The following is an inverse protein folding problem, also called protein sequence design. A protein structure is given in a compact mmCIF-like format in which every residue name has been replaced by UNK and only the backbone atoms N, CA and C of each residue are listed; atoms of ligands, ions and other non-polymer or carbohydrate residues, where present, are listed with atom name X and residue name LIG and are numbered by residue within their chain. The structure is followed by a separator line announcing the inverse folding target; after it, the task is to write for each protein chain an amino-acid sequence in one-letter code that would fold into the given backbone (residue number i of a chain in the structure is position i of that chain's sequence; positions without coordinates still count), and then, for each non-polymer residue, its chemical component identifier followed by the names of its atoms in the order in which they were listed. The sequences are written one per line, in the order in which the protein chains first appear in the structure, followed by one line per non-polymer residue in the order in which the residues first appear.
data_IF_507329656179
#
_entry.id   IF_507329656179
#
_cell.length_a   1.000
_cell.length_b   1.000
_cell.length_c   1.000
_cell.angle_alpha   90.00
_cell.angle_beta   90.00
_cell.angle_gamma   90.00
#
_symmetry.space_group_name_H-M   'P 1'
#
loop_
_entity.id
_entity.type
_entity.pdbx_description
1 polymer ?
#
# COMPACT_ATOMS: atom_id res chain seq x y z
N UNK A 1 -28.24 32.55 -19.53
CA UNK A 1 -27.86 31.45 -19.87
C UNK A 1 -26.75 30.67 -19.98
N UNK A 2 -25.57 31.91 -20.38
CA UNK A 2 -23.94 30.88 -20.95
C UNK A 2 -23.39 30.20 -19.33
N UNK A 3 -23.34 31.13 -17.96
CA UNK A 3 -22.91 30.83 -17.17
C UNK A 3 -22.83 29.76 -16.48
N UNK A 4 -24.82 29.39 -16.44
CA UNK A 4 -25.79 28.20 -16.31
C UNK A 4 -25.08 26.97 -16.93
N UNK A 5 -24.70 27.13 -18.00
CA UNK A 5 -24.27 25.84 -19.04
C UNK A 5 -23.18 26.05 -18.79
N UNK A 6 -22.14 26.55 -18.41
CA UNK A 6 -20.47 26.55 -17.99
C UNK A 6 -20.33 25.93 -16.88
N UNK A 7 -21.42 26.18 -15.77
CA UNK A 7 -21.15 25.52 -14.25
C UNK A 7 -21.90 23.85 -14.34
N UNK A 8 -23.01 23.76 -15.15
CA UNK A 8 -22.88 22.27 -15.39
C UNK A 8 -22.04 21.79 -16.27
N UNK A 9 -21.77 21.86 -17.30
CA UNK A 9 -20.66 21.50 -17.67
C UNK A 9 -19.08 21.27 -16.75
N UNK A 10 -19.16 21.76 -16.26
CA UNK A 10 -18.00 22.02 -15.15
C UNK A 10 -18.09 20.75 -14.29
N UNK A 11 -19.18 20.68 -13.53
CA UNK A 11 -20.09 19.65 -12.33
C UNK A 11 -19.93 18.37 -12.83
N UNK A 12 -20.14 18.12 -14.74
CA UNK A 12 -20.33 16.86 -15.10
C UNK A 12 -19.02 16.53 -15.10
N UNK A 13 -17.59 17.54 -15.80
CA UNK A 13 -16.15 16.99 -15.96
C UNK A 13 -15.98 16.45 -13.97
N UNK A 14 -15.89 17.54 -13.44
CA UNK A 14 -15.31 16.95 -12.29
C UNK A 14 -16.43 15.98 -11.71
N UNK A 15 -17.68 15.29 -11.42
CA UNK A 15 -18.06 14.02 -11.35
C UNK A 15 -17.56 13.15 -11.98
N UNK A 16 -17.26 13.01 -13.62
CA UNK A 16 -16.22 12.30 -14.32
C UNK A 16 -15.23 11.72 -13.55
N UNK A 17 -14.45 12.72 -13.44
CA UNK A 17 -13.38 12.73 -12.90
C UNK A 17 -13.05 11.75 -11.66
N UNK A 18 -14.29 12.02 -10.85
CA UNK A 18 -14.26 11.53 -9.27
C UNK A 18 -14.78 10.30 -9.52
N UNK A 19 -15.47 9.68 -10.90
CA UNK A 19 -15.92 8.73 -10.97
C UNK A 19 -15.23 7.43 -11.42
N UNK A 20 -13.87 8.27 -12.15
CA UNK A 20 -12.72 7.13 -12.85
C UNK A 20 -11.90 6.56 -11.59
N UNK A 21 -11.76 7.20 -10.47
CA UNK A 21 -11.26 6.70 -9.45
C UNK A 21 -11.86 5.34 -8.79
N UNK A 22 -13.02 5.40 -8.81
CA UNK A 22 -14.06 4.43 -8.22
C UNK A 22 -14.28 3.03 -9.25
N UNK A 23 -13.74 3.44 -10.44
CA UNK A 23 -13.94 2.36 -11.35
C UNK A 23 -12.95 1.24 -10.76
N UNK A 24 -13.06 -0.11 -10.87
CA UNK A 24 -12.56 -0.62 -10.27
C UNK A 24 -11.29 -0.95 -11.41
N UNK A 25 -9.45 -1.12 -11.08
CA UNK A 25 -8.73 -1.66 -11.68
C UNK A 25 -7.67 -2.64 -10.94
N UNK A 26 -6.93 -2.47 -11.94
CA UNK A 26 -6.03 -4.01 -11.12
C UNK A 26 -5.04 -2.91 -9.52
N UNK A 27 -4.87 -3.87 -8.90
CA UNK A 27 -4.54 -3.66 -7.31
C UNK A 27 -2.43 -3.79 -7.90
N UNK A 28 -1.63 -3.01 -7.67
CA UNK A 28 -0.22 -3.25 -7.26
C UNK A 28 0.12 -3.16 -6.10
N UNK A 29 1.00 -3.86 -6.14
CA UNK A 29 1.87 -3.69 -4.31
C UNK A 29 3.31 -3.03 -4.56
N UNK A 30 2.99 -1.78 -3.70
CA UNK A 30 4.59 -1.28 -3.56
C UNK A 30 5.11 -1.33 -2.17
N UNK A 31 6.41 -1.48 -2.15
CA UNK A 31 6.48 -0.82 -0.58
C UNK A 31 7.22 0.71 -0.65
N UNK A 32 6.95 1.12 0.44
CA UNK A 32 7.43 2.50 0.75
C UNK A 32 7.95 2.37 1.78
N UNK A 33 9.28 2.73 1.67
CA UNK A 33 10.48 2.73 2.55
C UNK A 33 10.00 3.89 3.87
N UNK A 34 10.79 3.96 5.03
CA UNK A 34 10.98 4.28 6.00
C UNK A 34 11.42 5.77 5.77
N UNK A 35 11.19 6.83 6.21
CA UNK A 35 11.96 8.05 6.09
C UNK A 35 12.16 8.96 5.27
N UNK A 36 10.97 8.64 4.38
CA UNK A 36 11.91 9.05 2.76
C UNK A 36 10.40 10.28 2.97
N UNK A 37 10.71 11.11 1.66
CA UNK A 37 9.92 12.15 1.30
C UNK A 37 8.67 11.87 0.64
N UNK A 38 7.61 12.88 0.63
CA UNK A 38 6.66 13.24 0.19
C UNK A 38 7.10 13.07 -1.79
N UNK A 39 7.94 14.03 -1.76
CA UNK A 39 8.63 13.81 -3.16
C UNK A 39 8.96 12.70 -3.76
N UNK A 40 10.09 11.94 -2.75
CA UNK A 40 9.95 10.59 -3.20
C UNK A 40 9.32 9.55 -3.50
N UNK A 41 8.13 9.36 -2.75
CA UNK A 41 7.09 8.94 -2.85
C UNK A 41 6.50 8.90 -4.08
N UNK A 42 6.15 10.50 -4.09
CA UNK A 42 5.28 10.77 -5.45
C UNK A 42 5.81 10.32 -6.72
N UNK A 43 7.36 10.15 -6.53
CA UNK A 43 8.34 9.79 -7.81
C UNK A 43 7.67 8.03 -7.80
N UNK A 44 8.16 7.67 -6.89
CA UNK A 44 7.91 6.03 -6.97
C UNK A 44 6.42 5.54 -7.24
N UNK A 45 5.34 6.28 -6.80
CA UNK A 45 4.37 5.95 -7.34
C UNK A 45 3.94 6.33 -8.92
N UNK A 46 4.39 7.55 -9.10
CA UNK A 46 4.41 7.98 -11.27
C UNK A 46 5.18 6.84 -12.14
N UNK A 47 6.14 6.58 -11.08
CA UNK A 47 6.89 5.83 -12.23
C UNK A 47 6.24 4.03 -11.68
N UNK A 48 5.88 3.50 -10.96
CA UNK A 48 5.17 2.49 -10.69
C UNK A 48 3.65 2.43 -11.68
N UNK A 49 3.02 3.49 -11.89
CA UNK A 49 1.78 4.00 -12.91
C UNK A 49 0.57 3.93 -11.89
N UNK A 50 0.54 4.09 -10.92
CA UNK A 50 -0.43 4.14 -9.35
C UNK A 50 -0.99 5.70 -9.26
N UNK A 51 0.05 6.83 -10.09
CA UNK A 51 -0.81 8.27 -9.84
C UNK A 51 -0.18 8.96 -11.10
N UNK A 52 -1.35 10.16 -11.66
CA UNK A 52 -0.73 10.42 -12.58
C UNK A 52 0.29 11.65 -12.58
N UNK A 53 0.44 11.90 -11.56
CA UNK A 53 1.17 13.11 -11.51
C UNK A 53 1.98 13.08 -9.94
N UNK A 54 3.25 12.95 -9.83
CA UNK A 54 3.83 13.08 -8.43
C UNK A 54 3.49 14.61 -8.30
N UNK A 55 3.64 15.70 -8.67
CA UNK A 55 3.25 17.35 -8.82
C UNK A 55 1.75 17.21 -8.14
N UNK A 56 0.61 16.77 -8.68
CA UNK A 56 -0.69 16.61 -7.76
C UNK A 56 -0.13 15.90 -6.51
N UNK A 57 0.29 14.69 -6.34
CA UNK A 57 0.23 14.04 -5.28
C UNK A 57 1.06 14.94 -4.05
N UNK A 58 2.26 15.66 -4.37
CA UNK A 58 2.78 16.38 -3.60
C UNK A 58 1.91 17.61 -2.85
N UNK A 59 1.08 18.46 -3.69
CA UNK A 59 -0.40 18.95 -3.39
C UNK A 59 -0.98 18.70 -2.72
N UNK A 60 -1.84 17.36 -2.90
CA UNK A 60 -2.55 16.67 -1.52
C UNK A 60 -1.97 16.46 -0.71
N UNK A 61 -1.06 15.70 -0.42
CA UNK A 61 -0.31 15.44 0.29
C UNK A 61 0.04 16.98 1.70
N UNK A 62 0.45 17.87 0.60
CA UNK A 62 0.74 19.64 1.40
C UNK A 62 -0.68 19.80 1.91
N UNK A 63 -1.97 19.51 1.44
CA UNK A 63 -3.38 20.21 1.68
C UNK A 63 -3.81 19.35 2.77
N UNK A 64 -3.95 18.37 2.66
CA UNK A 64 -4.34 17.25 3.71
C UNK A 64 -3.36 17.18 4.69
N UNK A 65 -2.41 18.15 4.68
CA UNK A 65 -1.24 17.94 5.97
C UNK A 65 -1.12 16.57 6.75
N UNK A 66 -0.66 15.54 5.80
CA UNK A 66 -0.40 14.52 5.42
C UNK A 66 0.66 14.35 5.64
N UNK A 67 2.18 14.86 5.23
CA UNK A 67 3.35 14.42 4.91
C UNK A 67 3.77 13.93 6.14
N UNK A 68 3.63 13.77 7.44
CA UNK A 68 4.22 13.11 8.65
C UNK A 68 3.40 12.12 9.31
N UNK A 69 2.10 11.91 8.35
CA UNK A 69 1.03 10.67 8.56
C UNK A 69 1.15 9.52 7.98
N UNK A 70 2.11 9.69 6.63
CA UNK A 70 2.41 8.59 6.07
C UNK A 70 3.61 7.67 6.33
N UNK A 71 2.51 6.31 6.14
CA UNK A 71 3.41 5.19 7.12
C UNK A 71 3.79 4.16 5.99
N UNK A 72 4.99 3.78 6.45
CA UNK A 72 5.69 2.75 5.98
C UNK A 72 5.51 1.67 5.45
N UNK A 73 5.88 1.00 4.76
CA UNK A 73 5.19 -0.50 4.57
C UNK A 73 5.24 -1.23 2.80
N UNK A 74 4.27 -2.17 3.01
CA UNK A 74 3.94 -2.89 2.21
C UNK A 74 2.03 -2.42 1.56
N UNK A 75 2.11 -2.03 0.20
CA UNK A 75 0.64 -1.53 0.13
C UNK A 75 0.16 -1.87 -0.93
N UNK A 76 -0.85 -2.26 -1.06
CA UNK A 76 -1.71 -3.01 -2.49
C UNK A 76 -2.49 -1.49 -2.90
N UNK A 77 -2.22 -0.72 -4.00
CA UNK A 77 -3.05 0.30 -4.35
C UNK A 77 -3.60 0.11 -5.27
N UNK A 78 -4.62 0.95 -6.15
CA UNK A 78 -5.60 1.08 -6.73
C UNK A 78 -4.83 2.46 -7.70
N UNK A 79 -4.85 2.35 -8.85
CA UNK A 79 -4.30 3.61 -9.51
C UNK A 79 -5.04 5.02 -9.42
N UNK A 80 -4.29 6.26 -9.19
CA UNK A 80 -5.74 7.18 -9.04
C UNK A 80 -5.46 8.45 -9.56
N UNK A 81 -6.37 9.21 -10.66
CA UNK A 81 -6.35 10.26 -10.78
C UNK A 81 -6.46 11.48 -10.53
N UNK A 82 -6.65 11.26 -8.94
CA UNK A 82 -6.71 12.81 -8.20
C UNK A 82 -6.46 12.38 -7.11
N UNK A 83 -5.34 11.10 -6.80
CA UNK A 83 -4.71 11.08 -5.78
C UNK A 83 -4.50 11.16 -4.44
N UNK A 84 -6.23 11.50 -4.34
CA UNK A 84 -6.54 11.48 -2.31
C UNK A 84 -6.89 10.06 -1.75
N UNK A 85 -7.11 8.86 -2.73
CA UNK A 85 -7.80 7.81 -2.43
C UNK A 85 -6.32 7.15 -1.92
N UNK A 86 -5.40 7.36 -2.54
CA UNK A 86 -3.99 7.15 -2.22
C UNK A 86 -3.16 7.71 -1.02
N UNK A 87 -3.13 8.75 -1.16
CA UNK A 87 -2.96 9.65 0.10
C UNK A 87 -3.65 8.89 1.54
N UNK A 88 -4.81 8.85 1.74
CA UNK A 88 -5.59 8.69 2.34
C UNK A 88 -5.33 6.40 3.06
N UNK A 89 -5.14 5.61 1.96
CA UNK A 89 -4.38 5.31 2.00
C UNK A 89 -2.68 4.95 2.42
N UNK A 90 -1.90 5.50 2.32
CA UNK A 90 -1.10 5.73 2.93
C UNK A 90 -1.21 6.38 4.20
N UNK A 91 -2.23 7.20 4.72
CA UNK A 91 -1.60 7.40 6.14
C UNK A 91 -2.35 6.45 6.73
N UNK A 92 -3.85 5.91 6.10
CA UNK A 92 -4.05 4.66 7.14
C UNK A 92 -3.30 3.47 7.70
N UNK A 93 -2.33 3.63 6.36
CA UNK A 93 -1.02 2.13 6.92
C UNK A 93 -1.62 1.27 6.08
N UNK A 94 -0.25 0.26 5.96
CA UNK A 94 -0.24 -0.71 4.80
C UNK A 94 -1.47 -1.96 5.74
N UNK A 95 -1.52 -2.91 5.40
CA UNK A 95 -3.03 -4.10 5.72
C UNK A 95 -1.74 -4.23 6.81
N UNK A 96 -2.16 -4.88 7.96
CA UNK A 96 -1.15 -5.51 8.63
C UNK A 96 -1.89 -6.80 9.16
N UNK A 97 -1.45 -8.28 9.15
CA UNK A 97 -1.65 -9.41 9.08
C UNK A 97 -1.05 -9.78 10.41
N UNK A 98 -1.94 -9.86 11.68
CA UNK A 98 -1.17 -9.91 13.07
C UNK A 98 -0.74 -11.52 12.86
N UNK A 99 -0.13 -12.33 13.58
CA UNK A 99 0.60 -13.87 12.86
C UNK A 99 0.69 -13.91 14.50
N UNK A 100 0.34 -15.02 15.33
CA UNK A 100 0.67 -15.35 16.38
C UNK A 100 1.60 -16.64 16.62
N UNK A 101 2.79 -16.72 16.91
CA UNK A 101 3.82 -18.11 16.71
C UNK A 101 3.81 -18.45 18.17
N UNK A 102 2.68 -19.77 18.62
CA UNK A 102 3.17 -20.35 20.45
C UNK A 102 5.02 -20.60 20.21
N UNK A 103 5.07 -20.21 21.91
CA UNK A 103 6.01 -21.32 21.81
C UNK A 103 5.95 -22.74 21.91
N UNK A 104 7.21 -23.38 21.58
CA UNK A 104 7.26 -24.33 20.98
C UNK A 104 7.33 -24.99 19.43
N UNK A 105 6.18 -24.19 18.81
CA UNK A 105 6.14 -24.69 17.27
C UNK A 105 7.39 -24.32 16.49
N UNK A 106 7.67 -25.62 15.49
CA UNK A 106 8.77 -25.89 14.84
C UNK A 106 8.78 -24.63 12.99
N UNK A 107 9.65 -24.70 12.93
CA UNK A 107 9.90 -24.04 11.31
C UNK A 107 8.76 -24.69 10.79
N UNK A 108 8.66 -26.02 10.58
CA UNK A 108 7.65 -26.90 9.75
C UNK A 108 6.06 -25.54 10.29
N UNK A 109 5.88 -26.19 11.08
CA UNK A 109 4.31 -25.09 11.72
C UNK A 109 4.67 -24.01 11.08
N UNK A 110 5.65 -22.99 11.20
CA UNK A 110 5.16 -21.75 11.50
C UNK A 110 5.28 -21.41 9.59
N UNK A 111 5.90 -22.12 9.24
CA UNK A 111 5.89 -21.99 7.57
C UNK A 111 3.92 -22.18 7.25
N UNK A 112 3.69 -23.44 7.50
CA UNK A 112 2.62 -23.66 7.17
C UNK A 112 1.61 -22.55 7.40
N UNK A 113 2.04 -21.92 8.76
CA UNK A 113 0.94 -20.97 9.49
C UNK A 113 1.08 -19.78 8.67
N UNK A 114 2.26 -19.36 8.37
CA UNK A 114 2.63 -18.09 7.25
C UNK A 114 2.01 -18.92 5.61
N UNK A 115 1.99 -19.70 5.64
CA UNK A 115 1.24 -19.96 3.94
C UNK A 115 -0.16 -19.85 4.17
N UNK A 116 -0.58 -20.53 5.19
CA UNK A 116 -2.32 -20.54 5.08
C UNK A 116 -2.81 -18.84 5.35
N UNK A 117 -2.01 -18.02 5.88
CA UNK A 117 -1.95 -16.52 6.27
C UNK A 117 -2.09 -15.82 5.00
N UNK A 118 -1.83 -16.38 3.51
CA UNK A 118 -0.88 -16.26 2.45
C UNK A 118 0.37 -15.11 2.59
N UNK A 119 0.78 -15.16 3.49
CA UNK A 119 2.71 -14.28 3.81
C UNK A 119 3.42 -15.00 3.13
N UNK A 120 3.65 -16.29 3.13
CA UNK A 120 4.49 -16.85 2.06
C UNK A 120 3.98 -17.66 0.80
N UNK A 121 3.99 -18.07 -0.15
CA UNK A 121 4.28 -18.29 -1.36
C UNK A 121 4.31 -20.18 -1.26
N UNK A 122 5.28 -20.35 -1.15
CA UNK A 122 6.29 -21.51 -0.26
C UNK A 122 7.11 -22.12 0.67
N UNK A 123 5.97 -22.93 1.96
CA UNK A 123 6.35 -23.20 2.77
C UNK A 123 8.13 -23.27 2.43
N UNK A 124 8.17 -24.36 1.71
CA UNK A 124 9.31 -25.80 1.27
C UNK A 124 10.71 -24.56 1.44
N UNK A 125 10.56 -23.18 0.51
CA UNK A 125 11.51 -22.41 -0.09
C UNK A 125 11.82 -21.62 2.04
N UNK A 126 10.86 -21.52 2.48
CA UNK A 126 11.04 -20.92 3.97
C UNK A 126 11.82 -21.56 4.80
N UNK A 127 11.48 -23.00 4.75
CA UNK A 127 11.65 -24.25 5.65
C UNK A 127 13.03 -24.24 5.67
N UNK A 128 13.67 -24.21 3.88
CA UNK A 128 14.89 -24.30 3.24
C UNK A 128 15.83 -23.20 4.02
N UNK A 129 15.36 -22.32 3.50
CA UNK A 129 16.08 -20.89 4.47
C UNK A 129 16.26 -20.94 5.66
N UNK A 130 15.55 -20.83 6.52
CA UNK A 130 15.55 -21.07 8.04
C UNK A 130 16.51 -22.10 8.60
N UNK A 131 16.80 -23.53 8.07
CA UNK A 131 17.65 -23.88 7.71
C UNK A 131 18.76 -24.26 7.44
N UNK A 132 19.01 -23.49 6.46
CA UNK A 132 20.35 -23.08 5.81
C UNK A 132 21.39 -22.31 6.35
N UNK A 133 20.53 -21.75 7.20
CA UNK A 133 21.15 -20.46 8.18
C UNK A 133 21.08 -21.15 9.44
N UNK A 134 20.70 -21.91 10.15
CA UNK A 134 20.94 -22.47 11.15
C UNK A 134 19.57 -21.27 12.20
N UNK A 135 18.48 -21.21 11.64
CA UNK A 135 17.76 -20.22 12.25
C UNK A 135 16.57 -21.02 12.98
N UNK A 136 16.40 -22.31 13.40
CA UNK A 136 15.78 -23.18 14.11
C UNK A 136 16.12 -22.96 15.59
N UNK A 137 14.97 -22.33 16.48
CA UNK A 137 14.76 -21.67 17.34
C UNK A 137 15.22 -20.50 17.81
N UNK A 138 15.20 -19.46 16.63
CA UNK A 138 15.80 -18.55 16.94
C UNK A 138 14.99 -17.69 16.33
N UNK A 139 13.31 -18.21 15.74
CA UNK A 139 12.16 -17.42 15.45
C UNK A 139 11.28 -17.09 16.70
N UNK A 140 11.86 -15.88 17.32
CA UNK A 140 10.68 -15.70 18.68
C UNK A 140 9.43 -15.27 18.22
N UNK A 141 8.91 -16.42 19.21
CA UNK A 141 7.45 -16.39 19.66
C UNK A 141 7.33 -14.34 19.77
N UNK A 142 6.34 -13.64 19.50
CA UNK A 142 5.96 -12.64 20.51
C UNK A 142 4.52 -13.21 21.04
N UNK A 143 4.45 -12.95 22.31
CA UNK A 143 2.94 -13.41 23.24
C UNK A 143 1.88 -12.52 22.87
#
# INVERSE_FOLDING_TARGET
MRLKLFVRTLLVFMFIIFFVDFIPKKKKTIFIPKNVSAKYIGSLLEDEKLILSKTIFRWVVFLTMSERKIKSGNYELYFSITCLPTVYNLVKGPKVIKVTIPEGFTVEQIAQRLYTKEIISDPIEFITYVKSKNLEGFLFPET
#
